data_IF_674521180633
#
_entry.id   IF_674521180633
#
_cell.length_a   1.000
_cell.length_b   1.000
_cell.length_c   1.000
_cell.angle_alpha   90.00
_cell.angle_beta   90.00
_cell.angle_gamma   90.00
#
_symmetry.space_group_name_H-M   'P 1'
#
loop_
_entity.id
_entity.type
_entity.pdbx_description
1 polymer ?
#
# COMPACT_ATOMS: atom_id res chain seq x y z
N UNK A 1 23.12 29.66 34.97
CA UNK A 1 22.86 28.47 34.97
C UNK A 1 22.43 27.90 33.86
N UNK A 2 23.08 28.31 32.80
CA UNK A 2 22.68 27.75 31.44
C UNK A 2 23.83 26.81 30.23
N UNK A 3 24.61 26.18 31.18
CA UNK A 3 25.40 25.40 30.45
C UNK A 3 24.64 24.09 30.19
N UNK A 4 23.70 24.05 31.23
CA UNK A 4 23.57 22.45 31.45
C UNK A 4 22.27 22.24 30.47
N UNK A 5 21.46 23.60 29.96
CA UNK A 5 20.37 22.62 29.56
C UNK A 5 21.32 22.67 27.84
N UNK A 6 21.90 23.49 27.43
CA UNK A 6 22.71 23.60 26.25
C UNK A 6 23.76 22.04 25.98
N UNK A 7 24.24 21.29 27.14
CA UNK A 7 24.33 19.64 27.08
C UNK A 7 23.36 18.95 26.71
N UNK A 8 22.69 19.05 27.07
CA UNK A 8 21.14 17.69 27.13
C UNK A 8 20.67 18.23 25.62
N UNK A 9 20.59 19.19 25.19
CA UNK A 9 19.97 19.51 24.05
C UNK A 9 20.71 19.22 22.92
N UNK A 10 22.16 19.55 23.03
CA UNK A 10 23.00 18.68 22.16
C UNK A 10 22.94 17.14 22.03
N UNK A 11 22.80 16.64 23.00
CA UNK A 11 22.54 15.20 23.03
C UNK A 11 21.65 15.01 22.56
N UNK A 12 19.96 15.27 22.91
CA UNK A 12 18.97 14.98 22.12
C UNK A 12 19.08 15.51 20.32
N UNK A 13 19.57 16.47 20.23
CA UNK A 13 20.17 16.93 18.66
C UNK A 13 21.00 15.25 17.95
N UNK A 14 21.87 15.03 18.93
CA UNK A 14 22.78 13.32 18.49
C UNK A 14 21.57 12.18 18.29
N UNK A 15 21.28 11.84 19.31
CA UNK A 15 19.64 11.07 19.51
C UNK A 15 19.52 11.17 18.38
N UNK A 16 18.39 12.24 18.21
CA UNK A 16 17.63 12.48 16.55
C UNK A 16 17.96 12.10 15.56
N UNK A 17 19.90 12.31 15.16
CA UNK A 17 20.38 12.18 14.04
C UNK A 17 20.81 10.66 13.87
N UNK A 18 20.86 10.28 14.96
CA UNK A 18 21.26 8.49 14.91
C UNK A 18 19.79 7.74 14.38
N UNK A 19 19.09 8.56 14.50
CA UNK A 19 17.45 7.56 15.02
C UNK A 19 17.07 7.90 13.19
N UNK A 20 17.61 9.25 12.61
CA UNK A 20 17.40 9.51 11.66
C UNK A 20 18.21 9.10 10.18
N UNK A 21 19.38 8.54 10.26
CA UNK A 21 20.15 7.79 9.97
C UNK A 21 19.58 6.17 9.88
N UNK A 22 19.50 5.66 10.99
CA UNK A 22 18.48 4.47 11.42
C UNK A 22 17.41 4.21 10.37
N UNK A 23 16.60 5.21 10.47
CA UNK A 23 15.76 5.05 9.45
C UNK A 23 15.46 5.59 7.79
N UNK A 24 16.49 6.27 7.53
CA UNK A 24 17.20 6.27 6.01
C UNK A 24 18.01 4.84 5.66
N UNK A 25 18.74 3.87 7.06
CA UNK A 25 18.91 2.80 6.26
C UNK A 25 17.96 1.88 6.40
N UNK A 26 16.50 1.84 7.07
CA UNK A 26 15.98 1.40 6.71
C UNK A 26 15.15 1.01 5.38
N UNK A 27 14.88 2.22 5.43
CA UNK A 27 13.85 2.69 4.20
C UNK A 27 15.12 2.51 3.03
N UNK A 28 16.19 2.52 2.90
CA UNK A 28 16.98 2.21 1.77
C UNK A 28 17.14 0.69 1.54
N UNK A 29 16.97 -0.20 2.65
CA UNK A 29 17.11 -1.53 2.56
C UNK A 29 15.40 -1.60 2.32
N UNK A 30 14.38 -1.39 2.50
CA UNK A 30 13.11 -1.62 2.09
C UNK A 30 13.02 -1.07 0.68
N UNK A 31 13.83 -0.36 0.42
CA UNK A 31 13.95 0.23 -1.59
C UNK A 31 14.80 -0.48 -2.36
N UNK A 32 15.60 -1.15 -1.26
CA UNK A 32 16.62 -2.18 -2.31
C UNK A 32 15.52 -3.29 -2.51
N UNK A 33 14.59 -3.96 -2.10
CA UNK A 33 13.69 -4.52 -2.56
C UNK A 33 12.65 -3.64 -3.02
N UNK A 34 13.19 -3.39 -4.48
CA UNK A 34 12.32 -3.55 -5.40
C UNK A 34 11.68 -4.82 -5.65
N UNK A 35 10.19 -4.63 -5.38
CA UNK A 35 9.89 -5.77 -5.98
C UNK A 35 10.15 -6.46 -7.36
N UNK A 36 11.30 -7.80 -7.21
CA UNK A 36 11.22 -7.94 -8.91
C UNK A 36 10.11 -7.85 -9.56
N UNK A 37 9.91 -7.43 -11.13
CA UNK A 37 8.68 -7.77 -11.95
C UNK A 37 9.02 -8.88 -12.48
N UNK A 38 7.56 -9.38 -11.28
CA UNK A 38 6.91 -11.10 -11.07
C UNK A 38 6.45 -11.11 -12.20
N UNK A 39 6.64 -11.88 -13.30
CA UNK A 39 5.47 -12.34 -14.86
C UNK A 39 4.52 -12.49 -13.99
N UNK A 40 3.59 -11.32 -14.67
CA UNK A 40 2.29 -11.08 -13.93
C UNK A 40 1.36 -12.34 -14.55
N UNK A 41 1.33 -13.46 -13.37
CA UNK A 41 0.67 -14.16 -13.60
C UNK A 41 -0.99 -14.04 -13.65
N UNK A 42 -1.89 -13.68 -15.10
CA UNK A 42 -3.30 -13.24 -14.57
C UNK A 42 -4.00 -13.74 -13.51
N UNK A 43 -3.77 -15.09 -13.06
CA UNK A 43 -4.25 -15.24 -11.20
C UNK A 43 -4.20 -13.77 -10.66
N UNK A 44 -2.32 -13.82 -10.64
CA UNK A 44 -2.46 -13.20 -9.56
C UNK A 44 -2.85 -11.05 -9.61
N UNK A 45 -3.19 -10.83 -11.19
CA UNK A 45 -3.85 -9.68 -11.22
C UNK A 45 -5.29 -9.91 -10.74
N UNK A 46 -6.23 -10.96 -11.16
CA UNK A 46 -7.51 -10.69 -10.83
C UNK A 46 -7.73 -10.61 -9.22
N UNK A 47 -6.72 -11.50 -8.61
CA UNK A 47 -6.95 -11.37 -7.00
C UNK A 47 -6.40 -10.01 -6.56
N UNK A 48 -5.31 -9.32 -7.00
CA UNK A 48 -5.33 -7.75 -7.16
C UNK A 48 -6.44 -7.02 -6.88
N UNK A 49 -6.92 -6.78 -8.06
CA UNK A 49 -8.42 -6.39 -8.30
C UNK A 49 -9.80 -6.96 -7.43
N UNK A 50 -9.28 -8.22 -7.02
CA UNK A 50 -10.61 -8.57 -6.20
C UNK A 50 -10.32 -7.82 -4.57
N UNK A 51 -9.06 -7.75 -4.25
CA UNK A 51 -8.70 -7.55 -3.13
C UNK A 51 -8.71 -5.90 -3.21
N UNK A 52 -8.26 -5.08 -4.25
CA UNK A 52 -8.24 -3.39 -4.10
C UNK A 52 -9.73 -2.99 -3.99
N UNK A 53 -10.96 -3.80 -4.73
CA UNK A 53 -12.31 -4.26 -4.60
C UNK A 53 -12.90 -4.27 -3.09
N UNK A 54 -12.08 -4.59 -2.28
CA UNK A 54 -12.57 -4.95 -1.07
C UNK A 54 -13.03 -6.19 -0.57
N UNK A 55 -14.15 -6.39 -1.87
CA UNK A 55 -15.07 -7.66 -1.57
C UNK A 55 -15.57 -7.28 -3.36
N UNK A 56 -16.29 -8.43 -4.17
CA UNK A 56 -16.73 -8.35 -5.36
C UNK A 56 -17.60 -9.19 -5.94
N UNK A 57 -18.93 -8.87 -6.00
CA UNK A 57 -20.46 -9.64 -6.00
C UNK A 57 -19.63 -10.70 -7.53
N UNK A 58 -20.48 -12.17 -7.41
CA UNK A 58 -20.31 -12.90 -8.41
C UNK A 58 -20.76 -12.61 -9.88
N UNK A 59 -21.73 -11.43 -10.46
CA UNK A 59 -22.01 -11.13 -11.55
C UNK A 59 -20.64 -9.85 -12.18
N UNK A 60 -20.09 -9.40 -11.67
CA UNK A 60 -19.01 -8.39 -12.05
C UNK A 60 -17.92 -9.31 -12.08
N UNK A 61 -17.45 -10.22 -11.37
CA UNK A 61 -16.26 -11.05 -11.26
C UNK A 61 -16.47 -12.10 -12.32
N UNK A 62 -17.70 -12.71 -12.92
CA UNK A 62 -18.13 -13.55 -13.91
C UNK A 62 -17.42 -12.35 -15.14
N UNK A 63 -17.83 -11.14 -15.41
CA UNK A 63 -17.82 -9.93 -15.92
C UNK A 63 -16.27 -9.87 -16.43
N UNK A 64 -15.84 -9.93 -15.33
CA UNK A 64 -13.76 -9.95 -15.05
C UNK A 64 -13.54 -10.81 -16.43
N UNK A 65 -13.90 -12.31 -15.65
CA UNK A 65 -13.36 -13.51 -16.24
C UNK A 65 -13.64 -13.29 -18.01
N UNK A 66 -14.95 -13.02 -18.23
CA UNK A 66 -15.27 -13.14 -19.57
C UNK A 66 -14.71 -12.01 -20.49
N UNK A 67 -14.03 -11.10 -20.07
CA UNK A 67 -13.48 -9.99 -20.26
C UNK A 67 -11.70 -10.47 -20.80
N UNK A 68 -11.45 -11.85 -19.95
CA UNK A 68 -10.05 -12.24 -20.49
C UNK A 68 -10.34 -13.73 -20.90
N UNK A 69 -11.19 -14.33 -21.54
CA UNK A 69 -11.34 -14.95 -21.74
C UNK A 69 -11.27 -16.83 -20.46
N UNK A 70 -11.50 -16.23 -19.34
CA UNK A 70 -10.87 -17.46 -18.48
C UNK A 70 -12.69 -17.74 -18.21
N UNK A 71 -12.42 -19.31 -17.91
CA UNK A 71 -13.32 -19.86 -17.34
C UNK A 71 -13.44 -19.78 -15.66
N UNK A 72 -14.65 -19.60 -15.82
CA UNK A 72 -15.63 -19.49 -14.18
C UNK A 72 -15.37 -20.53 -13.63
N UNK A 73 -14.66 -21.79 -13.87
CA UNK A 73 -14.27 -22.96 -12.92
C UNK A 73 -13.26 -22.17 -12.22
N UNK A 74 -12.15 -21.37 -12.69
CA UNK A 74 -11.24 -20.55 -11.92
C UNK A 74 -11.78 -19.94 -10.22
N UNK A 75 -12.86 -19.14 -10.30
CA UNK A 75 -13.31 -19.13 -8.91
C UNK A 75 -13.58 -20.29 -7.92
N UNK A 76 -14.18 -21.02 -8.79
CA UNK A 76 -14.08 -22.50 -7.57
C UNK A 76 -12.83 -22.68 -7.74
N UNK A 77 -11.60 -22.93 -7.92
CA UNK A 77 -10.05 -23.53 -7.64
C UNK A 77 -9.61 -22.33 -6.89
N UNK A 78 -10.06 -21.02 -7.08
CA UNK A 78 -9.33 -20.37 -6.17
C UNK A 78 -9.88 -20.60 -4.77
N UNK A 79 -11.23 -20.42 -4.60
CA UNK A 79 -11.88 -20.86 -3.59
C UNK A 79 -11.58 -22.06 -2.67
N UNK A 80 -11.32 -23.27 -3.40
CA UNK A 80 -10.40 -24.44 -3.27
C UNK A 80 -9.36 -23.97 -2.67
N UNK A 81 -8.53 -23.18 -3.11
CA UNK A 81 -7.34 -23.25 -3.08
C UNK A 81 -6.95 -22.45 -1.61
N UNK A 82 -8.38 -21.72 -0.56
CA UNK A 82 -8.59 -20.93 -0.17
C UNK A 82 -7.40 -19.65 -0.15
N UNK A 83 -8.04 -18.83 -1.64
CA UNK A 83 -7.18 -17.82 -1.81
C UNK A 83 -8.69 -16.56 -2.17
N UNK A 84 -9.78 -17.43 -1.86
CA UNK A 84 -11.06 -16.26 -2.14
C UNK A 84 -11.73 -16.99 -0.92
N UNK A 85 -12.13 -16.32 -0.10
CA UNK A 85 -13.69 -16.35 0.87
C UNK A 85 -14.73 -15.86 -0.12
N UNK A 86 -15.61 -16.91 0.17
CA UNK A 86 -17.41 -16.39 -0.61
C UNK A 86 -18.19 -17.13 0.53
N UNK A 87 -19.18 -15.77 0.57
CA UNK A 87 -20.46 -15.78 1.19
C UNK A 87 -21.69 -15.34 0.69
N UNK A 88 -22.49 -15.60 0.94
CA UNK A 88 -23.97 -14.74 0.26
C UNK A 88 -24.61 -13.94 1.12
N UNK A 89 -24.78 -12.69 0.80
CA UNK A 89 -25.18 -12.02 1.45
C UNK A 89 -27.15 -11.71 1.63
N UNK A 90 -27.98 -10.97 2.61
CA UNK A 90 -29.13 -11.39 2.55
C UNK A 90 -30.11 -11.23 1.07
N UNK A 91 -29.59 -10.35 0.38
CA UNK A 91 -30.12 -10.41 -0.62
C UNK A 91 -30.10 -11.18 -1.94
N UNK A 92 -29.47 -12.90 -1.16
CA UNK A 92 -28.82 -13.23 -2.52
C UNK A 92 -28.10 -13.58 -2.99
N UNK A 93 -27.30 -12.45 -3.11
CA UNK A 93 -25.83 -11.93 -4.04
C UNK A 93 -24.92 -12.56 -3.75
N UNK A 94 -23.78 -13.24 -4.10
CA UNK A 94 -22.84 -14.05 -3.57
C UNK A 94 -21.45 -13.08 -3.60
N UNK A 95 -20.94 -12.72 -2.46
CA UNK A 95 -19.56 -11.89 -2.91
C UNK A 95 -18.78 -13.04 -2.46
N UNK A 96 -17.01 -12.11 -3.07
CA UNK A 96 -16.01 -12.94 -3.10
C UNK A 96 -15.03 -12.08 -2.26
N UNK A 97 -14.30 -12.47 -1.17
CA UNK A 97 -12.91 -11.64 -1.16
C UNK A 97 -11.94 -12.03 -1.22
N UNK A 98 -10.39 -11.37 -1.27
CA UNK A 98 -9.19 -11.97 -1.42
C UNK A 98 -9.06 -12.77 0.38
N UNK A 99 -8.38 -13.63 0.83
CA UNK A 99 -8.18 -14.17 1.85
C UNK A 99 -6.81 -13.39 2.22
N UNK A 100 -6.66 -13.16 4.16
CA UNK A 100 -5.30 -12.92 4.42
C UNK A 100 -3.96 -13.79 4.06
N UNK A 101 -4.52 -14.94 3.73
CA UNK A 101 -3.67 -15.53 3.07
C UNK A 101 -3.23 -15.88 1.82
N UNK A 102 -3.92 -15.54 0.51
CA UNK A 102 -3.56 -15.00 -0.67
C UNK A 102 -2.97 -13.37 -0.06
N UNK A 103 -3.44 -12.08 0.53
CA UNK A 103 -2.90 -11.02 0.32
C UNK A 103 -1.14 -11.28 0.69
N UNK A 104 -0.89 -12.37 1.50
CA UNK A 104 -0.04 -12.58 2.60
C UNK A 104 1.43 -13.37 0.97
N UNK A 105 0.70 -14.22 0.36
CA UNK A 105 1.48 -15.14 -0.22
C UNK A 105 1.83 -14.53 -1.42
N UNK A 106 0.78 -13.68 -2.38
CA UNK A 106 0.98 -13.04 -3.35
C UNK A 106 1.48 -11.72 -3.36
N UNK A 107 1.76 -11.10 -1.98
CA UNK A 107 1.75 -9.93 -2.11
C UNK A 107 1.22 -8.78 -2.31
N UNK A 108 0.01 -9.07 -2.41
CA UNK A 108 -1.16 -8.38 -3.07
C UNK A 108 -1.42 -7.08 -2.71
N UNK A 109 -1.59 -6.13 -3.03
CA UNK A 109 -1.75 -4.38 -2.79
C UNK A 109 -0.50 -3.42 -2.90
N UNK A 110 0.53 -4.40 -2.89
CA UNK A 110 2.08 -3.38 -3.11
C UNK A 110 1.92 -2.40 -3.74
N UNK A 111 1.24 -2.49 -5.25
CA UNK A 111 0.92 -1.65 -6.23
C UNK A 111 0.20 -0.40 -5.83
N UNK A 112 -0.86 -0.40 -5.11
CA UNK A 112 -1.70 0.66 -4.64
C UNK A 112 -0.50 1.18 -3.57
N UNK A 113 0.06 0.49 -2.44
CA UNK A 113 0.98 1.18 -1.63
C UNK A 113 1.74 2.22 -2.38
N UNK A 114 2.49 1.87 -3.45
CA UNK A 114 3.58 2.44 -4.00
C UNK A 114 3.28 4.05 -4.98
N UNK A 115 2.24 3.32 -5.35
CA UNK A 115 0.93 4.17 -6.24
C UNK A 115 0.63 5.69 -5.24
N UNK A 116 0.31 5.29 -4.28
CA UNK A 116 -0.39 6.45 -3.36
C UNK A 116 1.08 7.19 -2.80
N UNK A 117 1.68 6.17 -2.35
CA UNK A 117 2.77 6.86 -1.97
C UNK A 117 3.85 8.26 -2.63
N UNK A 118 3.37 7.71 -3.91
CA UNK A 118 4.15 8.53 -5.17
C UNK A 118 3.33 9.61 -5.34
N UNK A 119 2.22 9.61 -5.18
CA UNK A 119 1.15 10.89 -5.45
C UNK A 119 1.28 11.54 -4.28
N UNK A 120 1.51 11.21 -3.10
CA UNK A 120 1.39 11.87 -1.74
C UNK A 120 2.52 12.34 -1.90
N UNK A 121 3.93 11.67 -2.30
CA UNK A 121 4.96 12.66 -2.58
C UNK A 121 5.40 14.06 -3.23
N UNK A 122 4.28 13.94 -4.15
CA UNK A 122 4.82 14.99 -4.74
C UNK A 122 3.42 15.96 -4.75
N UNK A 123 2.76 15.75 -4.14
CA UNK A 123 1.72 16.60 -3.34
C UNK A 123 1.77 17.21 -2.15
N UNK A 124 2.87 16.45 -1.52
CA UNK A 124 3.10 17.10 0.09
C UNK A 124 4.43 17.64 0.54
N UNK A 125 5.62 17.74 -0.60
CA UNK A 125 7.06 18.36 -0.48
C UNK A 125 7.01 19.87 -1.64
N UNK A 126 5.64 20.15 -1.90
CA UNK A 126 6.09 21.77 -2.34
C UNK A 126 5.44 22.87 -1.69
N UNK A 127 3.92 22.58 -1.20
CA UNK A 127 3.03 23.42 -1.18
C UNK A 127 2.62 23.94 0.26
N UNK A 128 3.46 23.42 1.24
CA UNK A 128 3.38 24.14 2.26
C UNK A 128 4.60 25.06 3.51
N UNK A 129 5.81 25.06 2.01
CA UNK A 129 6.31 25.78 2.24
C UNK A 129 6.83 27.40 1.60
N UNK A 130 5.30 27.97 0.75
CA UNK A 130 4.80 29.33 -0.11
C UNK A 130 3.63 29.46 0.88
N UNK A 131 2.79 28.91 2.04
CA UNK A 131 1.89 29.27 2.65
C UNK A 131 2.27 31.27 2.59
N UNK A 132 1.45 32.14 2.71
CA UNK A 132 1.60 33.55 3.06
C UNK A 132 1.73 33.89 3.95
N UNK A 133 1.60 32.81 5.26
CA UNK A 133 2.39 33.16 6.42
C UNK A 133 3.06 33.20 7.11
N UNK A 134 4.00 32.06 6.30
CA UNK A 134 5.97 32.80 6.73
C UNK A 134 6.09 33.28 5.24
N UNK A 135 6.06 34.38 4.54
CA UNK A 135 6.14 35.31 4.20
C UNK A 135 6.72 36.60 5.16
N UNK A 136 5.82 36.54 6.15
CA UNK A 136 5.54 37.51 7.33
C UNK A 136 7.62 37.74 8.33
N UNK A 137 7.82 36.40 8.25
CA UNK A 137 8.92 36.32 8.98
C UNK A 137 10.86 36.81 7.52
N UNK A 138 10.49 37.23 6.37
CA UNK A 138 11.10 37.87 5.47
C UNK A 138 11.95 39.14 5.71
N UNK A 139 10.50 40.01 5.78
CA UNK A 139 10.64 41.31 5.77
C UNK A 139 10.65 41.94 7.26
N UNK A 140 11.38 41.33 8.26
CA UNK A 140 11.88 41.90 9.10
C UNK A 140 13.18 42.00 9.21
#
# INVERSE_FOLDING_TARGET
MTSGQNGQAQRYIRTIQRTLARLEDLVRETASHVPEPRIHDPRSELLEQVHLSGAMEQRDLFRLLDGRDMSHTWIGAQVGSEFLEMWQAADGKTFYRVTPRAVRELQLGQLASAATYAKVSESAFGDDWQSEEDSVYDRL
#
